data_IF_224115767146
#
_entry.id   IF_224115767146
#
_cell.length_a   1.000
_cell.length_b   1.000
_cell.length_c   1.000
_cell.angle_alpha   90.00
_cell.angle_beta   90.00
_cell.angle_gamma   90.00
#
_symmetry.space_group_name_H-M   'P 1'
#
loop_
_entity.id
_entity.type
_entity.pdbx_description
1 polymer ?
#
# COMPACT_ATOMS: atom_id res chain seq x y z
N UNK A 1 -31.37 34.77 -23.94
CA UNK A 1 -30.61 33.67 -22.86
C UNK A 1 -30.01 32.92 -23.89
N UNK A 2 -28.70 32.70 -23.87
CA UNK A 2 -27.98 32.04 -24.50
C UNK A 2 -27.14 30.82 -23.40
N UNK A 3 -27.36 29.58 -24.25
CA UNK A 3 -27.31 28.16 -23.32
C UNK A 3 -25.93 27.75 -23.20
N UNK A 4 -24.89 27.98 -23.57
CA UNK A 4 -23.66 27.55 -23.37
C UNK A 4 -22.39 28.87 -23.02
N UNK A 5 -21.79 28.65 -22.00
CA UNK A 5 -20.80 29.66 -21.23
C UNK A 5 -19.34 28.28 -21.90
N UNK A 6 -18.69 29.08 -22.57
CA UNK A 6 -17.56 28.12 -22.81
C UNK A 6 -16.64 29.15 -22.41
N UNK A 7 -15.83 28.56 -21.70
CA UNK A 7 -14.86 29.53 -21.13
C UNK A 7 -13.42 29.78 -21.72
N UNK A 8 -13.15 28.73 -23.11
CA UNK A 8 -12.06 28.69 -23.48
C UNK A 8 -12.15 28.46 -24.55
N UNK A 9 -11.61 29.10 -25.74
CA UNK A 9 -11.79 29.48 -27.27
C UNK A 9 -11.37 27.95 -27.63
N UNK A 10 -12.15 26.93 -28.11
CA UNK A 10 -11.50 25.88 -28.89
C UNK A 10 -10.20 26.29 -29.73
N UNK A 11 -9.25 25.99 -29.58
CA UNK A 11 -7.99 25.96 -29.93
C UNK A 11 -7.81 25.22 -31.14
N UNK A 12 -8.18 25.13 -32.18
CA UNK A 12 -7.94 24.16 -32.83
C UNK A 12 -6.63 22.59 -32.97
N UNK A 13 -6.64 21.33 -33.02
CA UNK A 13 -6.02 20.42 -32.69
C UNK A 13 -4.66 21.15 -33.15
N UNK A 14 -3.65 21.74 -32.39
CA UNK A 14 -2.23 21.86 -32.64
C UNK A 14 -2.00 20.49 -32.65
N UNK A 15 -0.96 19.60 -33.59
CA UNK A 15 -0.21 18.58 -33.31
C UNK A 15 0.84 19.27 -32.55
N UNK A 16 0.63 18.39 -30.57
CA UNK A 16 1.52 18.99 -30.18
C UNK A 16 2.57 18.46 -30.29
N UNK A 17 4.11 18.57 -30.44
CA UNK A 17 5.05 17.68 -31.22
C UNK A 17 5.73 17.07 -29.36
N UNK A 18 4.95 16.32 -28.53
CA UNK A 18 5.12 16.31 -27.67
C UNK A 18 5.89 15.03 -27.88
N UNK A 19 7.73 15.40 -27.57
CA UNK A 19 8.12 14.44 -27.38
C UNK A 19 8.50 13.57 -26.50
N UNK A 20 7.72 12.99 -26.56
CA UNK A 20 7.48 11.29 -25.28
C UNK A 20 9.07 10.45 -25.05
N UNK A 21 9.20 10.29 -23.96
CA UNK A 21 10.59 9.12 -23.57
C UNK A 21 10.28 7.48 -24.95
N UNK A 22 11.38 7.52 -25.60
CA UNK A 22 11.40 6.57 -26.68
C UNK A 22 12.62 5.90 -26.33
N UNK A 23 12.71 5.62 -25.04
CA UNK A 23 13.65 4.84 -24.63
C UNK A 23 13.21 3.76 -24.70
N UNK A 24 14.20 2.35 -24.56
CA UNK A 24 13.72 1.20 -24.18
C UNK A 24 12.84 0.77 -22.66
N UNK A 25 11.64 0.51 -22.40
CA UNK A 25 11.28 -0.08 -21.25
C UNK A 25 11.93 -1.65 -20.70
N UNK A 26 12.26 -1.62 -19.88
CA UNK A 26 12.49 -3.20 -19.19
C UNK A 26 11.25 -3.11 -17.95
N UNK A 27 10.17 -4.25 -18.42
CA UNK A 27 9.04 -4.51 -17.13
C UNK A 27 9.35 -5.54 -16.41
N UNK A 28 9.75 -6.05 -15.25
CA UNK A 28 10.21 -6.63 -14.64
C UNK A 28 8.95 -6.86 -13.25
N UNK A 29 8.57 -8.04 -13.40
CA UNK A 29 7.34 -8.62 -12.28
C UNK A 29 7.89 -10.35 -12.11
N UNK A 30 7.89 -10.29 -10.34
CA UNK A 30 7.94 -11.72 -9.46
C UNK A 30 6.53 -12.06 -9.73
N UNK A 31 7.15 -13.40 -9.49
CA UNK A 31 5.87 -14.17 -8.44
C UNK A 31 5.25 -13.39 -7.62
N UNK A 32 3.65 -13.34 -7.33
CA UNK A 32 3.29 -13.38 -5.84
C UNK A 32 3.56 -14.40 -4.77
N UNK A 33 3.90 -14.00 -3.59
CA UNK A 33 4.13 -15.10 -2.44
C UNK A 33 3.35 -15.74 -2.75
N UNK A 34 3.50 -16.80 -1.90
CA UNK A 34 1.91 -17.91 -1.46
C UNK A 34 1.74 -17.59 -0.23
N UNK A 35 0.22 -17.51 0.02
CA UNK A 35 -0.37 -17.13 1.00
C UNK A 35 -0.49 -18.20 1.99
N UNK A 36 -0.20 -17.83 3.32
CA UNK A 36 -0.36 -19.01 4.46
C UNK A 36 -1.82 -19.24 4.62
N UNK A 37 -1.83 -20.43 5.76
CA UNK A 37 -3.41 -20.76 6.18
C UNK A 37 -3.67 -19.14 6.72
N UNK A 38 -3.52 -18.34 7.47
CA UNK A 38 -3.77 -17.38 8.43
C UNK A 38 -4.90 -16.32 7.24
N UNK A 39 -3.85 -15.56 6.21
CA UNK A 39 -4.41 -15.21 5.25
C UNK A 39 -5.10 -16.12 4.09
N UNK A 40 -4.85 -16.99 4.00
CA UNK A 40 -5.98 -17.72 3.29
C UNK A 40 -7.63 -17.72 3.92
N UNK A 41 -7.70 -18.25 5.27
CA UNK A 41 -8.87 -17.49 5.86
C UNK A 41 -9.63 -16.64 5.90
N UNK A 42 -8.69 -15.21 6.19
CA UNK A 42 -8.87 -14.32 5.86
C UNK A 42 -9.95 -13.58 4.52
N UNK A 43 -8.93 -14.16 3.67
CA UNK A 43 -9.86 -14.03 2.26
C UNK A 43 -11.13 -14.71 2.01
N UNK A 44 -11.49 -15.91 2.50
CA UNK A 44 -12.33 -16.65 3.01
C UNK A 44 -13.64 -15.82 3.17
N UNK A 45 -13.30 -15.76 4.41
CA UNK A 45 -14.01 -15.01 6.06
C UNK A 45 -14.39 -13.40 5.00
N UNK A 46 -13.51 -12.75 3.99
CA UNK A 46 -14.17 -11.88 3.73
C UNK A 46 -15.11 -11.70 2.74
N UNK A 47 -14.99 -13.01 1.39
CA UNK A 47 -15.70 -13.04 0.76
C UNK A 47 -17.28 -13.95 1.15
N UNK A 48 -17.18 -14.53 2.44
CA UNK A 48 -18.43 -15.25 3.06
C UNK A 48 -19.12 -13.87 3.49
N UNK A 49 -18.35 -12.16 4.18
CA UNK A 49 -19.10 -11.32 4.21
C UNK A 49 -19.50 -10.89 3.16
N UNK A 50 -19.31 -11.00 2.08
CA UNK A 50 -20.03 -10.39 0.96
C UNK A 50 -21.42 -11.04 0.34
N UNK A 51 -21.69 -12.13 0.66
CA UNK A 51 -22.69 -13.18 -0.01
C UNK A 51 -23.39 -13.36 0.83
N UNK A 52 -23.82 -12.79 2.39
CA UNK A 52 -24.86 -13.17 3.29
C UNK A 52 -24.70 -14.21 4.18
N UNK A 53 -24.71 -13.79 5.66
CA UNK A 53 -24.52 -14.91 7.24
C UNK A 53 -25.01 -16.03 6.89
N UNK A 54 -24.51 -16.96 6.83
CA UNK A 54 -24.71 -18.52 7.45
C UNK A 54 -23.81 -19.64 7.26
N UNK A 55 -23.22 -19.55 8.79
CA UNK A 55 -22.06 -20.99 8.88
C UNK A 55 -21.33 -20.60 9.82
N UNK A 56 -21.35 -20.26 10.55
CA UNK A 56 -20.18 -20.15 12.13
C UNK A 56 -20.12 -21.49 12.40
N UNK A 57 -19.57 -22.11 12.10
CA UNK A 57 -18.63 -23.27 12.32
C UNK A 57 -17.40 -23.03 12.63
N UNK A 58 -16.99 -22.05 13.61
CA UNK A 58 -15.58 -21.64 13.87
C UNK A 58 -14.83 -23.42 14.72
N UNK A 59 -14.11 -24.27 14.29
CA UNK A 59 -13.79 -25.70 14.77
C UNK A 59 -12.22 -24.99 15.86
N UNK A 60 -12.32 -25.48 16.90
CA UNK A 60 -10.91 -25.13 17.82
C UNK A 60 -9.78 -25.43 16.81
N UNK A 61 -9.32 -27.15 16.71
CA UNK A 61 -8.94 -27.32 16.24
C UNK A 61 -7.70 -26.38 14.98
N UNK A 62 -9.11 -25.39 14.01
CA UNK A 62 -8.36 -24.92 12.82
C UNK A 62 -7.74 -23.79 13.59
N UNK A 63 -8.07 -23.46 14.71
CA UNK A 63 -7.78 -22.21 15.62
C UNK A 63 -6.01 -22.27 16.03
N UNK A 64 -6.03 -23.87 15.74
CA UNK A 64 -4.61 -24.15 16.86
C UNK A 64 -3.37 -24.44 15.33
N UNK A 65 -4.01 -24.51 14.30
CA UNK A 65 -3.21 -24.97 13.20
C UNK A 65 -3.08 -23.44 12.56
N UNK A 66 -3.70 -22.60 12.47
CA UNK A 66 -3.12 -21.13 12.09
C UNK A 66 -2.46 -20.54 13.07
N UNK A 67 -2.17 -20.68 14.27
CA UNK A 67 -1.65 -20.55 15.30
C UNK A 67 -0.06 -20.82 15.47
N UNK A 68 -0.32 -22.35 14.52
CA UNK A 68 1.46 -23.27 14.06
C UNK A 68 2.05 -22.24 13.28
N UNK A 69 1.17 -22.40 12.05
CA UNK A 69 1.33 -21.60 10.61
C UNK A 69 2.01 -20.20 10.95
N UNK A 70 1.14 -19.27 12.27
CA UNK A 70 2.06 -18.03 12.16
C UNK A 70 3.14 -17.93 12.76
N UNK A 71 3.24 -19.38 13.49
CA UNK A 71 4.80 -19.26 14.60
C UNK A 71 5.53 -19.95 13.60
N UNK A 72 6.06 -20.37 12.46
CA UNK A 72 6.67 -21.40 12.17
C UNK A 72 6.77 -20.94 10.54
N UNK A 73 5.60 -20.57 9.66
CA UNK A 73 5.81 -20.53 8.58
C UNK A 73 5.95 -19.30 7.67
N UNK A 74 5.51 -17.72 8.96
CA UNK A 74 5.96 -16.65 8.33
C UNK A 74 6.80 -16.32 8.00
N UNK A 75 7.43 -15.09 6.51
CA UNK A 75 8.51 -14.71 6.31
C UNK A 75 8.16 -13.32 6.54
N UNK A 76 6.71 -12.14 7.25
CA UNK A 76 6.71 -11.22 6.67
C UNK A 76 5.57 -10.67 7.44
N UNK A 77 6.25 -9.44 8.06
CA UNK A 77 5.22 -9.28 9.20
C UNK A 77 3.78 -8.35 8.85
N UNK A 78 3.76 -8.46 7.65
CA UNK A 78 2.18 -7.94 7.12
C UNK A 78 1.16 -9.55 7.11
N UNK A 79 2.25 -10.48 7.28
CA UNK A 79 1.40 -11.71 7.84
C UNK A 79 0.36 -11.93 8.73
N UNK A 80 0.76 -11.20 9.74
CA UNK A 80 0.08 -10.82 10.69
C UNK A 80 -1.03 -9.60 10.70
N UNK A 81 -1.39 -9.30 9.65
CA UNK A 81 -2.26 -8.27 9.50
C UNK A 81 -3.65 -8.90 8.70
N UNK A 82 -4.32 -8.59 9.78
CA UNK A 82 -5.88 -8.42 9.44
C UNK A 82 -6.71 -7.53 8.80
N UNK A 83 -6.13 -6.28 9.03
CA UNK A 83 -6.73 -4.58 8.90
C UNK A 83 -5.84 -4.09 7.51
N UNK A 84 -6.92 -3.93 6.03
CA UNK A 84 -6.43 -3.49 4.94
C UNK A 84 -5.74 -1.77 5.52
N UNK A 85 -4.62 -1.42 5.23
CA UNK A 85 -3.85 -0.32 5.31
C UNK A 85 -4.26 0.25 4.07
N UNK A 86 -4.32 1.64 4.45
CA UNK A 86 -5.09 2.87 3.27
C UNK A 86 -3.57 2.86 3.00
N UNK A 87 -3.63 3.31 1.05
CA UNK A 87 -2.91 3.16 0.42
C UNK A 87 -1.95 4.41 0.60
N UNK A 88 -2.56 5.62 0.77
CA UNK A 88 -1.68 6.69 1.99
C UNK A 88 -0.75 6.57 2.63
N UNK A 89 -0.99 5.48 3.35
CA UNK A 89 -0.22 5.27 5.02
C UNK A 89 0.79 4.29 4.65
N UNK A 90 1.13 4.06 3.56
CA UNK A 90 2.46 2.90 3.03
C UNK A 90 3.56 3.96 2.32
N UNK A 91 4.55 4.04 2.67
CA UNK A 91 5.55 4.71 1.87
C UNK A 91 6.67 3.64 1.95
N UNK A 92 7.17 3.92 0.75
CA UNK A 92 8.48 2.43 0.40
C UNK A 92 10.05 3.65 0.10
N UNK A 93 10.75 3.31 1.12
CA UNK A 93 12.01 3.76 1.20
C UNK A 93 12.67 3.15 -0.23
N UNK A 94 13.18 4.14 -1.31
CA UNK A 94 13.50 4.04 -2.03
C UNK A 94 15.48 3.84 -2.02
N UNK A 95 15.99 2.72 -2.27
CA UNK A 95 17.76 2.93 -2.34
C UNK A 95 18.43 2.46 -0.58
N UNK A 96 17.50 2.29 -0.03
CA UNK A 96 17.92 2.03 1.58
C UNK A 96 17.66 0.49 2.06
N UNK A 97 17.72 -0.33 1.26
CA UNK A 97 16.92 -2.28 1.55
C UNK A 97 18.02 -2.26 0.95
N UNK A 98 19.35 -2.71 1.53
CA UNK A 98 20.21 -4.00 0.77
C UNK A 98 20.32 -4.89 2.05
N UNK A 99 20.28 -4.63 2.99
CA UNK A 99 20.11 -5.76 3.66
C UNK A 99 19.08 -5.58 5.26
N UNK A 100 18.51 -6.41 5.90
CA UNK A 100 17.70 -6.27 7.12
C UNK A 100 18.35 -5.64 8.43
N UNK A 101 19.78 -5.76 8.42
CA UNK A 101 20.79 -5.24 9.33
C UNK A 101 20.95 -3.95 9.36
N UNK A 102 21.15 -3.26 8.32
CA UNK A 102 21.91 -2.16 7.72
C UNK A 102 20.44 -1.08 7.90
N UNK A 103 19.33 -1.34 8.67
CA UNK A 103 18.36 0.24 8.73
C UNK A 103 18.32 -0.23 10.35
N UNK A 104 18.97 -0.16 11.61
CA UNK A 104 19.20 -0.69 12.80
C UNK A 104 19.43 0.74 13.40
N UNK A 105 19.93 1.51 13.13
CA UNK A 105 20.40 2.71 14.13
C UNK A 105 19.86 4.14 13.37
N UNK A 106 19.48 5.06 14.41
CA UNK A 106 18.93 6.59 14.50
C UNK A 106 19.88 7.10 13.13
N UNK A 107 21.14 7.17 12.99
CA UNK A 107 21.70 7.92 11.99
C UNK A 107 21.58 7.17 10.64
N UNK A 108 21.11 5.92 9.98
CA UNK A 108 20.66 5.98 8.95
C UNK A 108 19.14 6.48 8.45
N UNK A 109 18.52 6.48 9.64
CA UNK A 109 16.55 6.96 9.11
C UNK A 109 17.20 8.49 9.28
N UNK A 110 18.09 8.87 10.01
CA UNK A 110 18.04 10.96 9.93
C UNK A 110 18.37 11.00 8.30
N UNK A 111 19.52 10.32 8.00
CA UNK A 111 20.14 10.38 6.25
C UNK A 111 18.97 10.09 5.38
N UNK A 112 18.67 9.01 6.13
CA UNK A 112 17.18 8.73 4.56
C UNK A 112 15.91 9.88 4.96
N UNK A 113 15.86 10.22 5.74
CA UNK A 113 14.60 11.59 6.14
C UNK A 113 15.58 12.53 6.04
N UNK A 114 16.52 13.38 5.99
CA UNK A 114 17.28 14.12 5.45
C UNK A 114 17.42 14.74 3.91
N UNK A 115 17.19 13.18 3.47
CA UNK A 115 17.04 13.73 1.73
C UNK A 115 15.38 14.56 1.53
N UNK A 116 16.02 15.96 1.30
CA UNK A 116 14.79 17.02 1.01
C UNK A 116 13.84 17.02 0.84
N UNK A 117 13.27 15.68 0.01
CA UNK A 117 12.03 14.96 -0.72
C UNK A 117 11.55 14.27 -0.16
N UNK A 118 12.18 13.55 0.47
CA UNK A 118 11.33 12.26 0.80
C UNK A 118 10.71 12.65 2.44
N UNK A 119 11.64 12.96 3.06
CA UNK A 119 10.66 14.10 4.61
C UNK A 119 9.72 14.86 4.25
N UNK A 120 9.36 15.60 3.04
CA UNK A 120 8.11 16.06 2.40
C UNK A 120 7.34 15.33 2.53
N UNK A 121 7.50 14.07 1.66
CA UNK A 121 6.71 13.45 1.06
C UNK A 121 5.41 12.77 2.21
N UNK A 122 7.08 12.12 3.15
CA UNK A 122 6.26 11.56 4.25
C UNK A 122 5.40 12.40 4.64
N UNK A 123 5.56 13.47 5.47
CA UNK A 123 5.10 14.87 6.11
C UNK A 123 4.05 14.89 5.53
N UNK A 124 3.83 15.11 4.23
CA UNK A 124 2.30 14.90 3.16
C UNK A 124 1.68 14.27 3.28
N UNK A 125 1.89 12.87 3.10
CA UNK A 125 1.17 11.88 3.45
C UNK A 125 0.55 11.63 5.09
N UNK A 126 1.04 12.16 5.86
CA UNK A 126 0.99 12.34 7.76
C UNK A 126 -0.04 13.09 7.35
N UNK A 127 -0.20 14.51 6.65
CA UNK A 127 -0.96 15.50 7.12
C UNK A 127 -2.73 15.09 6.72
N UNK A 128 -2.71 14.17 5.22
CA UNK A 128 -3.70 14.00 5.06
C UNK A 128 -4.61 13.40 6.26
N UNK A 129 -3.97 12.70 7.19
CA UNK A 129 -4.94 11.75 8.52
C UNK A 129 -4.97 12.95 9.04
N UNK A 130 -4.27 13.90 9.83
CA UNK A 130 -4.33 14.72 10.91
C UNK A 130 -5.09 15.55 10.12
N UNK A 131 -5.45 16.02 9.01
CA UNK A 131 -6.70 16.91 8.70
C UNK A 131 -8.04 16.59 8.39
N UNK A 132 -8.20 15.47 8.93
CA UNK A 132 -9.39 14.56 8.38
C UNK A 132 -9.25 13.72 9.70
N UNK A 133 -8.61 14.14 11.40
CA UNK A 133 -9.02 14.22 12.76
C UNK A 133 -9.30 15.31 13.58
N UNK A 134 -10.05 14.77 13.75
CA UNK A 134 -10.99 15.78 15.13
C UNK A 134 -10.17 16.37 16.33
N UNK A 135 -9.03 15.23 16.46
CA UNK A 135 -8.22 15.43 17.47
C UNK A 135 -7.14 14.22 17.29
N UNK A 136 -6.11 14.76 17.49
CA UNK A 136 -4.51 14.30 17.34
C UNK A 136 -4.30 14.01 18.96
N UNK A 137 -3.88 12.43 19.39
CA UNK A 137 -3.59 12.44 21.22
C UNK A 137 -2.46 12.16 21.08
#
# INVERSE_FOLDING_TARGET
MSSRGTLYKEVAPTTSDIFTWTGEVSTQASEPHKKNLFLQRLYEEENLNMVNENSGSSSEDQDKDITECLENEVQFWTDYSKVHFHPQSLYELNGVWTDVEDFDNYGIGRDSFTWASQGEEISERLRFFIEECDHVQ
#
